data_IF_928811215306
#
_entry.id   IF_928811215306
#
_cell.length_a   1.000
_cell.length_b   1.000
_cell.length_c   1.000
_cell.angle_alpha   90.00
_cell.angle_beta   90.00
_cell.angle_gamma   90.00
#
_symmetry.space_group_name_H-M   'P 1'
#
loop_
_entity.id
_entity.type
_entity.pdbx_description
1 polymer ?
#
# COMPACT_ATOMS: atom_id res chain seq x y z
N UNK A 1 5.61 13.02 0.93
CA UNK A 1 5.06 13.71 -0.39
C UNK A 1 4.57 12.29 -1.56
N UNK A 2 3.65 12.19 -2.00
CA UNK A 2 2.78 11.64 -2.35
C UNK A 2 2.82 11.36 -3.89
N UNK A 3 3.33 10.54 -4.58
CA UNK A 3 3.37 10.26 -6.52
C UNK A 3 2.37 9.86 -6.78
N UNK A 4 1.29 10.10 -7.79
CA UNK A 4 0.07 9.48 -7.87
C UNK A 4 0.84 8.78 -9.71
N UNK A 5 -0.15 7.44 -10.11
CA UNK A 5 0.11 6.85 -10.98
C UNK A 5 1.61 6.33 -11.25
N UNK A 6 2.71 6.06 -10.66
CA UNK A 6 3.80 5.72 -9.89
C UNK A 6 3.78 4.36 -11.41
N UNK A 7 4.59 4.54 -12.30
CA UNK A 7 4.94 3.48 -13.19
C UNK A 7 6.38 2.83 -13.57
N UNK A 8 7.31 3.77 -13.39
CA UNK A 8 8.66 3.70 -13.13
C UNK A 8 9.44 4.39 -11.86
N UNK A 9 10.54 3.72 -12.00
CA UNK A 9 11.37 4.12 -10.71
C UNK A 9 11.89 5.43 -11.29
N UNK A 10 11.68 6.16 -12.42
CA UNK A 10 12.33 7.41 -12.84
C UNK A 10 11.44 8.23 -11.52
N UNK A 11 10.13 8.27 -11.86
CA UNK A 11 8.91 8.88 -11.09
C UNK A 11 9.10 9.39 -9.23
N UNK A 12 10.07 8.16 -9.18
CA UNK A 12 10.18 8.37 -7.68
C UNK A 12 11.93 9.29 -8.00
N UNK A 13 12.84 8.70 -8.86
CA UNK A 13 14.30 9.40 -8.36
C UNK A 13 13.94 11.47 -9.23
N UNK A 14 13.06 11.31 -10.05
CA UNK A 14 12.51 12.54 -10.31
C UNK A 14 11.88 13.94 -9.26
N UNK A 15 11.23 12.98 -8.10
CA UNK A 15 11.28 13.78 -6.81
C UNK A 15 12.36 14.26 -6.45
N UNK A 16 13.48 13.33 -6.56
CA UNK A 16 14.64 13.71 -5.41
C UNK A 16 15.42 14.44 -6.55
N UNK A 17 15.25 14.65 -7.26
CA UNK A 17 16.26 15.39 -8.46
C UNK A 17 15.28 17.35 -8.44
N UNK A 18 14.22 16.64 -8.53
CA UNK A 18 13.41 18.26 -8.29
C UNK A 18 14.00 18.39 -6.83
N UNK A 19 13.82 18.21 -6.04
CA UNK A 19 14.31 18.28 -4.38
C UNK A 19 15.78 18.60 -4.63
N UNK A 20 16.45 18.60 -5.00
CA UNK A 20 17.81 18.92 -5.32
C UNK A 20 17.76 20.33 -5.36
N UNK A 21 17.22 20.60 -7.08
CA UNK A 21 17.22 21.88 -7.76
C UNK A 21 16.21 22.93 -6.66
N UNK A 22 15.28 22.74 -6.07
CA UNK A 22 14.33 23.58 -5.12
C UNK A 22 15.22 23.78 -3.90
N UNK A 23 16.24 22.56 -3.48
CA UNK A 23 17.35 22.97 -1.90
C UNK A 23 16.80 22.16 -0.75
N UNK A 24 15.80 21.52 -1.31
CA UNK A 24 14.63 20.30 -0.50
C UNK A 24 15.58 18.74 0.04
N UNK A 25 16.57 18.75 -0.92
CA UNK A 25 17.59 17.13 -1.36
C UNK A 25 19.23 17.91 -0.52
N UNK A 26 19.98 17.40 -0.78
CA UNK A 26 21.35 18.41 -0.45
C UNK A 26 22.32 16.64 -0.49
N UNK A 27 23.04 16.70 -1.24
CA UNK A 27 23.80 15.96 -1.01
C UNK A 27 25.45 16.33 -0.78
N UNK A 28 26.06 15.86 0.56
CA UNK A 28 27.21 15.97 1.10
C UNK A 28 27.79 14.71 1.64
N UNK A 29 29.13 15.08 0.66
CA UNK A 29 30.10 13.40 0.84
C UNK A 29 29.55 12.05 0.15
N UNK A 30 29.18 12.26 -0.80
CA UNK A 30 28.23 11.37 -1.00
C UNK A 30 26.63 10.49 -0.48
N UNK A 31 26.23 11.00 0.51
CA UNK A 31 25.25 11.33 1.09
C UNK A 31 24.23 11.61 0.78
N UNK A 32 22.76 11.29 0.25
CA UNK A 32 21.71 12.31 0.26
C UNK A 32 20.57 12.11 1.58
N UNK A 33 20.91 13.82 2.19
CA UNK A 33 20.10 14.08 3.34
C UNK A 33 18.87 14.98 2.35
N UNK A 34 17.54 14.50 3.17
CA UNK A 34 16.20 15.42 2.93
C UNK A 34 15.42 15.18 4.36
N UNK A 35 14.54 16.31 4.72
CA UNK A 35 13.20 15.83 5.16
C UNK A 35 12.03 15.35 4.40
N UNK A 36 12.20 14.87 2.82
CA UNK A 36 11.44 14.69 1.86
C UNK A 36 10.67 13.23 2.64
N UNK A 37 9.63 12.64 2.91
CA UNK A 37 9.29 11.22 2.61
C UNK A 37 8.28 11.57 1.07
N UNK A 38 8.98 10.28 0.45
CA UNK A 38 8.81 9.90 -1.17
C UNK A 38 7.80 8.62 -1.02
N UNK A 39 6.42 8.73 -1.31
CA UNK A 39 5.54 7.94 -0.96
C UNK A 39 5.31 7.43 -2.69
N UNK A 40 5.30 6.16 -3.36
CA UNK A 40 4.89 5.91 -4.75
C UNK A 40 3.73 5.29 -4.58
N UNK A 41 2.49 5.46 -5.16
CA UNK A 41 1.30 5.22 -5.33
C UNK A 41 1.00 4.64 -6.24
N UNK A 42 0.30 3.16 -6.22
CA UNK A 42 0.03 2.03 -7.76
C UNK A 42 -1.55 2.42 -6.99
N UNK A 43 -1.99 2.37 -8.59
CA UNK A 43 -3.71 2.77 -8.40
C UNK A 43 -4.33 1.83 -9.46
N UNK A 44 -3.60 1.45 -10.47
CA UNK A 44 -3.98 0.44 -11.85
C UNK A 44 -3.87 -1.33 -11.06
N UNK A 45 -4.59 -2.18 -11.79
CA UNK A 45 -4.16 -3.43 -11.60
C UNK A 45 -3.08 -3.56 -12.33
N UNK A 46 -2.46 -2.95 -13.10
CA UNK A 46 -0.95 -3.10 -13.69
C UNK A 46 -0.26 -2.51 -12.76
N UNK A 47 -0.41 -1.60 -12.02
CA UNK A 47 -0.12 -0.81 -11.23
C UNK A 47 0.28 -1.71 -10.26
N UNK A 48 -0.26 -2.30 -9.34
CA UNK A 48 -0.53 -3.28 -8.20
C UNK A 48 0.30 -4.27 -8.60
N UNK A 49 0.70 -5.23 -9.66
CA UNK A 49 0.98 -6.24 -10.84
C UNK A 49 2.64 -5.94 -10.73
N UNK A 50 3.22 -4.94 -10.73
CA UNK A 50 4.32 -4.25 -11.04
C UNK A 50 5.18 -3.76 -9.74
N UNK A 51 4.08 -3.56 -9.19
CA UNK A 51 5.44 -2.70 -8.23
C UNK A 51 6.33 -3.12 -7.31
N UNK A 52 6.22 -4.75 -7.12
CA UNK A 52 7.40 -5.13 -5.97
C UNK A 52 8.30 -5.53 -7.05
N UNK A 53 8.28 -5.78 -8.62
CA UNK A 53 9.48 -5.51 -9.56
C UNK A 53 10.21 -3.86 -9.02
N UNK A 54 9.21 -2.77 -9.36
CA UNK A 54 9.59 -1.65 -9.53
C UNK A 54 10.30 -1.16 -8.54
N UNK A 55 9.49 -1.30 -6.95
CA UNK A 55 10.35 -1.44 -6.08
C UNK A 55 11.82 -2.18 -6.20
N UNK A 56 11.96 -3.45 -6.09
CA UNK A 56 13.04 -3.91 -5.98
C UNK A 56 13.87 -3.45 -7.07
N UNK A 57 13.77 -3.14 -8.02
CA UNK A 57 14.47 -1.95 -8.80
C UNK A 57 14.96 -0.79 -8.20
N UNK A 58 14.57 -0.04 -7.63
CA UNK A 58 14.67 1.32 -6.69
C UNK A 58 15.40 0.98 -5.67
N UNK A 59 15.76 -0.42 -4.65
CA UNK A 59 16.05 -0.54 -3.70
C UNK A 59 17.42 -1.06 -4.40
N UNK A 60 17.70 -0.99 -5.74
CA UNK A 60 19.10 -1.57 -6.08
C UNK A 60 20.40 -0.42 -6.66
N UNK A 61 19.12 0.90 -6.76
CA UNK A 61 19.72 2.19 -7.12
C UNK A 61 20.63 2.39 -6.05
N UNK A 62 21.85 3.13 -6.41
CA UNK A 62 22.42 3.72 -5.09
C UNK A 62 22.20 4.93 -4.87
N UNK A 63 21.23 6.05 -5.60
CA UNK A 63 20.98 6.84 -4.74
C UNK A 63 19.76 6.59 -4.11
N UNK A 64 18.78 5.41 -4.48
CA UNK A 64 17.49 5.72 -3.34
C UNK A 64 17.97 4.45 -2.35
N UNK A 65 19.52 4.47 -2.32
CA UNK A 65 19.53 3.37 -1.43
C UNK A 65 20.35 4.74 -0.20
N UNK A 66 21.00 5.47 -0.44
CA UNK A 66 21.52 6.63 -0.06
C UNK A 66 20.74 7.42 0.85
N UNK A 67 18.90 7.38 -0.20
CA UNK A 67 17.81 7.76 0.23
C UNK A 67 17.26 7.24 1.62
N UNK A 68 17.13 5.97 1.80
CA UNK A 68 16.75 4.91 2.86
C UNK A 68 17.80 5.08 3.42
N UNK A 69 18.74 4.70 3.69
CA UNK A 69 19.49 5.63 4.94
C UNK A 69 19.10 6.62 5.22
N UNK A 70 19.30 7.86 4.90
CA UNK A 70 18.65 8.71 5.13
C UNK A 70 17.59 8.86 6.00
N UNK A 71 16.40 7.79 5.65
CA UNK A 71 15.32 7.30 6.66
C UNK A 71 15.58 6.64 7.14
N UNK A 72 16.13 6.22 8.15
CA UNK A 72 16.18 5.18 8.60
C UNK A 72 15.95 3.78 8.24
N UNK A 73 16.44 3.55 6.35
CA UNK A 73 15.31 2.30 6.25
C UNK A 73 14.39 2.24 6.32
N UNK A 74 13.26 3.21 6.55
CA UNK A 74 12.00 3.22 6.57
C UNK A 74 11.01 3.69 4.86
N UNK A 75 10.71 2.77 4.70
CA UNK A 75 9.55 3.64 3.23
C UNK A 75 7.74 3.22 3.50
N UNK A 76 7.43 4.51 3.22
CA UNK A 76 5.74 3.94 2.95
C UNK A 76 5.38 3.92 1.59
N UNK A 77 4.66 3.28 1.22
CA UNK A 77 3.59 2.69 -0.08
C UNK A 77 2.78 2.92 -0.07
N UNK A 78 1.98 3.71 -0.97
CA UNK A 78 0.39 4.00 -0.74
C UNK A 78 -0.39 2.76 -2.43
N UNK A 79 -1.21 2.01 -1.80
CA UNK A 79 -1.77 1.79 -2.76
C UNK A 79 -3.65 2.30 -2.97
N UNK A 80 -3.92 2.63 -3.99
CA UNK A 80 -5.16 3.13 -4.34
C UNK A 80 -6.67 1.44 -4.77
N UNK A 81 -7.31 2.08 -4.20
CA UNK A 81 -8.49 1.21 -4.06
C UNK A 81 -9.38 1.60 -5.05
N UNK A 82 -10.13 3.02 -5.29
CA UNK A 82 -11.09 3.60 -5.97
C UNK A 82 -10.63 3.06 -7.80
N UNK A 83 -9.32 3.59 -7.91
CA UNK A 83 -8.96 3.02 -9.44
C UNK A 83 -9.28 1.78 -9.87
N UNK A 84 -8.51 1.24 -8.51
CA UNK A 84 -8.00 -0.90 -9.24
C UNK A 84 -9.84 -1.03 -8.94
N UNK A 85 -10.38 -0.89 -8.25
CA UNK A 85 -11.71 -0.87 -8.49
C UNK A 85 -12.85 -0.91 -10.02
N UNK A 86 -12.13 0.41 -10.49
CA UNK A 86 -13.01 0.60 -11.62
C UNK A 86 -12.30 -0.23 -12.80
N UNK A 87 -11.22 -0.38 -12.74
CA UNK A 87 -10.40 -1.00 -13.74
C UNK A 87 -10.77 -2.42 -13.74
N UNK A 88 -10.42 -3.48 -12.99
CA UNK A 88 -10.82 -4.99 -12.66
C UNK A 88 -12.09 -5.41 -12.21
N UNK A 89 -12.95 -3.98 -11.60
CA UNK A 89 -14.03 -4.61 -10.67
C UNK A 89 -13.65 -5.25 -9.21
N UNK A 90 -14.67 -5.32 -8.08
CA UNK A 90 -14.55 -5.30 -6.78
C UNK A 90 -13.38 -6.94 -6.41
N UNK A 91 -14.34 -7.24 -6.90
CA UNK A 91 -13.16 -9.13 -6.81
C UNK A 91 -11.34 -9.28 -7.08
N UNK A 92 -11.54 -8.28 -8.42
CA UNK A 92 -10.08 -8.70 -9.25
C UNK A 92 -9.25 -7.16 -8.43
N UNK A 93 -9.80 -6.30 -7.86
CA UNK A 93 -9.06 -5.23 -7.77
C UNK A 93 -8.44 -5.86 -6.23
N UNK A 94 -9.58 -6.42 -5.16
CA UNK A 94 -8.84 -6.94 -3.88
C UNK A 94 -7.99 -7.87 -4.15
N UNK A 95 -8.31 -9.11 -4.60
CA UNK A 95 -7.28 -9.86 -4.90
C UNK A 95 -5.76 -9.20 -5.33
N UNK A 96 -5.69 -8.81 -6.44
CA UNK A 96 -4.20 -7.64 -6.88
C UNK A 96 -3.59 -7.06 -5.78
N UNK A 97 -4.60 -6.46 -4.79
CA UNK A 97 -4.16 -5.30 -3.52
C UNK A 97 -3.77 -6.26 -2.95
N UNK A 98 -4.17 -7.69 -2.32
CA UNK A 98 -3.72 -8.46 -1.88
C UNK A 98 -2.49 -9.21 -2.05
N UNK A 99 -2.21 -9.75 -3.12
CA UNK A 99 -1.33 -10.28 -3.92
C UNK A 99 0.04 -9.16 -3.62
N UNK A 100 -0.70 -8.33 -3.87
CA UNK A 100 0.59 -6.97 -4.60
C UNK A 100 0.73 -6.41 -2.64
N UNK A 101 0.65 -6.65 -1.59
CA UNK A 101 0.63 -6.62 -0.26
C UNK A 101 2.11 -7.25 0.33
N UNK A 102 0.99 -8.73 -0.10
CA UNK A 102 2.25 -10.00 0.43
C UNK A 102 3.82 -10.22 -0.29
N UNK A 103 3.63 -9.52 -1.20
CA UNK A 103 5.20 -9.77 -2.29
C UNK A 103 5.60 -8.54 -2.02
N UNK A 104 5.63 -7.20 -2.02
CA UNK A 104 5.87 -6.31 -1.07
C UNK A 104 6.07 -6.27 0.26
N UNK A 105 5.54 -6.32 0.94
CA UNK A 105 5.97 -7.06 2.60
C UNK A 105 7.16 -7.93 2.54
N UNK A 106 7.06 -9.33 1.29
CA UNK A 106 8.64 -9.81 1.50
C UNK A 106 9.68 -9.35 1.03
N UNK A 107 9.08 -8.58 0.23
CA UNK A 107 10.56 -7.65 -0.74
C UNK A 107 11.24 -6.64 0.33
N UNK A 108 10.73 -6.32 1.17
CA UNK A 108 10.51 -5.38 2.24
C UNK A 108 11.43 -5.88 3.30
N UNK A 109 11.43 -7.17 3.58
CA UNK A 109 11.44 -8.30 4.67
C UNK A 109 13.10 -8.55 4.18
N UNK A 110 12.94 -9.18 3.26
CA UNK A 110 13.99 -9.35 2.25
C UNK A 110 15.33 -8.39 2.30
N UNK A 111 15.01 -6.88 2.10
CA UNK A 111 15.95 -6.24 2.06
C UNK A 111 16.42 -5.33 3.08
N UNK A 112 15.73 -5.71 4.44
CA UNK A 112 15.70 -4.95 5.75
C UNK A 112 15.32 -3.45 6.00
N UNK A 113 14.30 -3.48 5.03
CA UNK A 113 13.63 -2.01 5.42
C UNK A 113 12.10 -2.25 6.08
N UNK A 114 12.04 -1.65 6.97
CA UNK A 114 10.93 -1.16 7.49
C UNK A 114 9.50 -0.39 6.50
N UNK A 115 8.61 -0.79 6.89
CA UNK A 115 7.62 -0.32 5.89
C UNK A 115 6.34 0.22 6.70
N UNK A 116 5.62 0.65 6.17
CA UNK A 116 3.95 1.09 5.87
C UNK A 116 3.30 1.17 4.57
N UNK A 117 2.31 0.70 4.67
CA UNK A 117 1.45 0.53 3.45
C UNK A 117 0.42 1.09 4.30
N UNK A 118 0.01 2.38 3.18
CA UNK A 118 -0.80 3.66 3.23
C UNK A 118 -2.02 2.96 2.47
N UNK A 119 -3.49 2.80 2.92
CA UNK A 119 -3.89 2.38 2.12
C UNK A 119 -4.85 3.54 1.85
N UNK A 120 -5.13 3.83 0.16
CA UNK A 120 -6.37 4.84 -0.27
C UNK A 120 -7.18 4.25 -0.40
N UNK A 121 -8.04 3.91 1.12
CA UNK A 121 -9.67 3.73 0.59
C UNK A 121 -10.20 4.98 0.57
N UNK A 122 -10.35 5.38 -0.48
CA UNK A 122 -11.36 6.84 -1.21
C UNK A 122 -12.78 6.40 -1.16
N UNK A 123 -13.60 6.50 -0.79
CA UNK A 123 -15.25 6.49 -0.55
C UNK A 123 -15.81 6.08 0.56
N UNK A 124 -16.92 6.84 0.51
CA UNK A 124 -18.15 6.60 1.41
C UNK A 124 -18.72 5.02 1.57
N UNK A 125 -18.86 4.59 3.09
CA UNK A 125 -19.44 3.64 3.23
C UNK A 125 -20.52 2.85 2.07
N UNK A 126 -21.32 3.67 1.32
CA UNK A 126 -21.73 3.07 0.12
C UNK A 126 -20.99 2.30 -1.32
N UNK A 127 -19.91 2.93 -1.10
CA UNK A 127 -18.88 2.78 -2.36
C UNK A 127 -17.73 1.49 -1.84
N UNK A 128 -17.85 1.09 -0.56
CA UNK A 128 -16.95 0.06 -0.06
C UNK A 128 -16.32 0.05 1.08
N UNK A 129 -16.11 1.84 1.31
CA UNK A 129 -15.56 2.23 2.74
C UNK A 129 -16.11 1.60 3.91
N UNK A 130 -16.08 -0.12 3.98
CA UNK A 130 -16.37 -0.77 5.22
C UNK A 130 -15.89 -0.21 6.61
N UNK A 131 -16.17 -0.76 7.58
CA UNK A 131 -15.19 -0.67 9.07
C UNK A 131 -13.91 -0.54 9.11
N UNK A 132 -13.08 0.51 9.25
CA UNK A 132 -11.88 0.29 9.21
C UNK A 132 -11.36 -0.89 10.02
N UNK A 133 -12.01 -1.11 11.72
CA UNK A 133 -11.99 -2.15 12.25
C UNK A 133 -11.52 -3.71 11.64
N UNK A 134 -12.60 -3.54 10.50
CA UNK A 134 -12.92 -4.95 9.72
C UNK A 134 -11.89 -5.23 9.04
N UNK A 135 -11.16 -3.64 7.64
CA UNK A 135 -10.18 -3.47 7.21
C UNK A 135 -8.77 -3.84 7.59
N UNK A 136 -8.32 -3.61 8.80
CA UNK A 136 -7.44 -3.98 9.33
C UNK A 136 -6.80 -5.62 9.99
N UNK A 137 -8.35 -6.02 10.36
CA UNK A 137 -8.76 -7.44 10.54
C UNK A 137 -8.63 -8.11 8.93
N UNK A 138 -8.60 -7.69 7.88
CA UNK A 138 -8.73 -8.94 7.16
C UNK A 138 -7.47 -8.30 6.28
N UNK A 139 -6.35 -7.46 6.27
CA UNK A 139 -4.68 -7.55 6.04
C UNK A 139 -4.41 -8.53 6.04
N UNK A 140 -3.33 -9.51 5.17
CA UNK A 140 -2.73 -10.37 5.02
C UNK A 140 -1.43 -10.16 6.27
N UNK A 141 -0.98 -11.22 6.73
CA UNK A 141 -0.32 -11.70 8.17
C UNK A 141 1.13 -10.77 7.73
N UNK A 142 1.87 -11.02 6.20
CA UNK A 142 2.95 -11.00 6.08
C UNK A 142 2.82 -8.89 6.16
N UNK A 143 1.81 -8.20 5.93
CA UNK A 143 1.48 -7.09 6.32
C UNK A 143 1.09 -6.59 7.84
N UNK A 144 0.95 -7.24 8.65
CA UNK A 144 0.57 -6.84 10.27
C UNK A 144 1.70 -6.82 10.76
N UNK A 145 2.53 -6.00 10.90
CA UNK A 145 3.95 -5.22 11.62
C UNK A 145 3.65 -3.81 12.55
N UNK A 146 1.81 -3.37 12.98
CA UNK A 146 1.52 -2.58 13.72
C UNK A 146 1.47 -1.60 13.26
N UNK A 147 1.88 -1.20 11.58
CA UNK A 147 1.92 -0.22 11.39
C UNK A 147 0.86 0.13 10.13
N UNK A 148 0.02 0.60 10.50
CA UNK A 148 -1.07 1.18 9.52
C UNK A 148 -1.31 2.48 9.23
N UNK A 149 -1.38 3.19 8.32
CA UNK A 149 -2.07 4.15 7.55
C UNK A 149 -3.04 4.60 6.72
N UNK A 150 -4.61 4.98 6.58
CA UNK A 150 -5.44 4.69 5.54
C UNK A 150 -6.06 6.14 5.37
N UNK A 151 -6.77 6.40 4.41
CA UNK A 151 -7.29 7.88 3.94
C UNK A 151 -8.96 7.36 4.64
N UNK A 152 -9.79 8.80 5.31
CA UNK A 152 -10.61 8.75 5.29
C UNK A 152 -11.57 9.82 4.62
N UNK A 153 -12.00 9.53 3.99
CA UNK A 153 -12.84 10.85 3.46
C UNK A 153 -13.72 11.98 3.94
N UNK A 154 -13.52 13.43 3.57
CA UNK A 154 -14.21 14.62 4.69
C UNK A 154 -15.98 14.05 5.08
N UNK A 155 -16.23 13.36 4.32
CA UNK A 155 -17.74 13.11 5.17
C UNK A 155 -17.67 12.16 5.88
N UNK A 156 -17.09 11.04 6.10
CA UNK A 156 -16.55 10.35 6.89
C UNK A 156 -15.62 10.43 7.95
N UNK A 157 -15.19 11.65 8.13
CA UNK A 157 -13.89 12.02 9.17
C UNK A 157 -15.43 12.66 9.83
N UNK A 158 -16.16 13.37 9.51
CA UNK A 158 -17.53 14.53 10.06
C UNK A 158 -18.56 13.67 10.94
N UNK A 159 -18.71 12.39 9.89
CA UNK A 159 -19.32 11.08 10.88
C UNK A 159 -18.86 10.64 11.85
N UNK A 160 -17.79 10.10 11.79
CA UNK A 160 -16.89 9.68 12.85
C UNK A 160 -16.43 9.82 14.41
N UNK A 161 -15.98 11.44 14.03
CA UNK A 161 -15.45 12.28 14.96
C UNK A 161 -15.80 13.28 15.10
N UNK A 162 -17.15 13.53 14.53
CA UNK A 162 -18.00 14.61 15.04
C UNK A 162 -18.31 14.96 16.84
N UNK A 163 -18.40 13.85 16.78
CA UNK A 163 -18.75 13.85 18.70
C UNK A 163 -17.68 12.71 19.42
N UNK A 164 -17.60 13.50 20.43
CA UNK A 164 -16.14 12.99 21.25
C UNK A 164 -16.86 11.16 21.65
N UNK A 165 -17.79 10.98 22.04
CA UNK A 165 -18.29 9.36 22.34
C UNK A 165 -18.48 8.34 21.16
N UNK A 166 -18.85 8.80 19.60
CA UNK A 166 -18.39 8.35 18.64
C UNK A 166 -17.01 7.85 18.12
N UNK A 167 -16.31 9.06 18.50
CA UNK A 167 -14.83 8.99 17.86
C UNK A 167 -14.09 8.36 19.13
N UNK A 168 -14.61 8.31 20.30
CA UNK A 168 -13.84 7.19 21.28
C UNK A 168 -14.03 5.64 20.93
N UNK A 169 -15.45 5.30 20.26
CA UNK A 169 -15.60 4.17 20.10
C UNK A 169 -15.02 3.94 19.03
N UNK A 170 -14.99 4.83 18.19
CA UNK A 170 -14.57 4.32 16.83
C UNK A 170 -12.81 4.40 16.95
N UNK A 171 -12.47 4.70 17.78
CA UNK A 171 -10.47 4.80 18.06
C UNK A 171 -10.38 3.52 18.72
N UNK A 172 -11.15 2.83 19.64
CA UNK A 172 -11.56 1.94 20.64
C UNK A 172 -11.77 0.25 19.48
N UNK A 173 -11.90 0.44 18.16
CA UNK A 173 -12.43 -0.19 17.19
C UNK A 173 -11.32 -0.70 16.68
N UNK A 174 -10.62 0.38 16.49
CA UNK A 174 -9.22 0.52 15.67
C UNK A 174 -8.14 0.00 16.63
N UNK A 175 -7.84 0.11 17.48
CA UNK A 175 -6.94 -0.52 18.59
C UNK A 175 -7.25 -1.66 18.93
N UNK A 176 -8.17 -1.95 18.91
CA UNK A 176 -8.62 -3.28 19.33
C UNK A 176 -8.39 -4.44 18.35
N UNK A 177 -8.72 -4.12 17.05
CA UNK A 177 -8.18 -4.71 15.77
C UNK A 177 -6.75 -4.95 15.22
N UNK A 178 -5.92 -3.78 15.88
CA UNK A 178 -4.86 -3.63 15.40
C UNK A 178 -3.97 -4.89 16.76
N UNK A 179 -4.59 -4.59 17.94
CA UNK A 179 -3.77 -5.78 18.94
C UNK A 179 -4.23 -7.03 18.75
N UNK A 180 -5.37 -7.23 18.26
CA UNK A 180 -5.83 -8.57 17.47
C UNK A 180 -5.30 -9.32 16.55
N UNK A 181 -4.65 -8.30 15.45
CA UNK A 181 -3.93 -8.82 14.59
C UNK A 181 -2.27 -9.20 14.97
N UNK A 182 -1.83 -8.13 15.67
CA UNK A 182 -0.57 -8.24 16.49
C UNK A 182 -0.35 -9.45 17.36
N UNK A 183 -1.54 -9.80 17.88
CA UNK A 183 -1.45 -11.16 18.65
C UNK A 183 -1.53 -12.30 17.78
N UNK A 184 -1.94 -12.43 16.44
CA UNK A 184 -2.32 -13.39 15.61
C UNK A 184 -0.95 -13.52 15.11
N UNK A 185 -0.11 -12.61 14.90
CA UNK A 185 1.23 -12.48 13.59
C UNK A 185 1.74 -13.41 14.85
N UNK A 186 2.26 -14.02 16.07
CA UNK A 186 2.74 -14.36 16.91
C UNK A 186 2.40 -15.94 17.22
N UNK A 187 1.70 -16.17 16.50
CA UNK A 187 0.85 -17.62 16.08
C UNK A 187 1.10 -18.09 14.63
N UNK A 188 2.07 -18.66 14.64
CA UNK A 188 2.21 -19.42 13.55
C UNK A 188 0.66 -20.41 12.30
N UNK A 189 0.70 -20.40 10.97
CA UNK A 189 0.70 -21.00 10.00
C UNK A 189 -0.63 -21.89 9.90
N UNK A 190 -1.22 -21.25 8.85
CA UNK A 190 -1.89 -22.41 7.86
C UNK A 190 -2.01 -21.96 6.80
N UNK A 191 -0.92 -22.33 5.94
CA UNK A 191 -0.48 -21.93 4.28
C UNK A 191 -1.62 -22.42 3.91
N UNK A 192 -2.22 -23.58 3.79
CA UNK A 192 -3.14 -24.53 2.55
C UNK A 192 -3.87 -23.78 1.81
N UNK A 193 -4.84 -23.14 2.61
CA UNK A 193 -6.25 -22.57 1.91
C UNK A 193 -5.82 -21.56 0.75
N UNK A 194 -4.45 -20.55 1.02
CA UNK A 194 -4.60 -19.81 -0.15
C UNK A 194 -4.01 -19.88 -1.69
N UNK A 195 -3.35 -20.96 -1.51
CA UNK A 195 -3.31 -21.43 -2.71
C UNK A 195 -4.14 -21.80 -3.98
N UNK A 196 -5.69 -22.27 -3.28
CA UNK A 196 -6.67 -22.41 -4.00
C UNK A 196 -7.84 -21.52 -4.40
N UNK A 197 -7.80 -20.74 -3.85
CA UNK A 197 -7.97 -19.18 -4.37
C UNK A 197 -7.23 -18.19 -5.37
N UNK A 198 -5.99 -18.40 -4.44
CA UNK A 198 -5.08 -17.60 -5.74
C UNK A 198 -5.00 -18.32 -7.17
N UNK A 199 -5.39 -19.60 -7.76
CA UNK A 199 -5.50 -19.90 -8.50
C UNK A 199 -7.02 -19.78 -9.43
N UNK A 200 -8.15 -19.64 -8.56
CA UNK A 200 -9.13 -19.47 -9.46
C UNK A 200 -9.20 -18.11 -9.48
N UNK A 201 -8.56 -17.27 -8.44
CA UNK A 201 -8.88 -15.75 -9.02
C UNK A 201 -7.96 -15.21 -10.11
N UNK A 202 -6.82 -16.13 -10.19
CA UNK A 202 -6.29 -16.39 -11.47
C UNK A 202 -6.60 -16.03 -12.90
N UNK A 203 -7.08 -17.84 -12.79
CA UNK A 203 -8.26 -17.94 -13.77
C UNK A 203 -9.26 -16.60 -14.38
N UNK A 204 -9.70 -16.03 -13.44
CA UNK A 204 -10.82 -14.74 -13.83
C UNK A 204 -10.13 -14.08 -13.94
N UNK A 205 -9.28 -13.29 -13.47
CA UNK A 205 -7.98 -12.31 -14.14
C UNK A 205 -8.12 -12.91 -16.17
N UNK A 206 -7.42 -13.55 -16.56
CA UNK A 206 -7.36 -14.20 -17.70
C UNK A 206 -9.08 -14.35 -18.27
N UNK A 207 -9.48 -14.24 -17.80
CA UNK A 207 -11.61 -14.71 -18.88
C UNK A 207 -11.75 -12.75 -18.85
N UNK A 208 -11.45 -12.35 -17.91
CA UNK A 208 -11.81 -11.02 -17.93
C UNK A 208 -10.73 -10.35 -18.82
N UNK A 209 -9.48 -10.10 -19.34
CA UNK A 209 -8.87 -9.54 -20.46
C UNK A 209 -9.32 -10.27 -21.69
N UNK A 210 -9.70 -11.48 -21.89
CA UNK A 210 -10.40 -12.01 -22.70
C UNK A 210 -11.19 -11.65 -23.73
N UNK A 211 -12.14 -10.78 -22.40
CA UNK A 211 -13.52 -10.60 -22.83
C UNK A 211 -13.31 -9.01 -23.25
N UNK A 212 -12.57 -8.17 -22.83
CA UNK A 212 -11.80 -7.06 -23.20
C UNK A 212 -11.25 -6.49 -24.47
N UNK A 213 -10.65 -8.09 -24.91
CA UNK A 213 -9.94 -8.21 -26.51
C UNK A 213 -11.34 -8.19 -27.40
N UNK A 214 -12.60 -8.95 -26.80
CA UNK A 214 -13.72 -8.82 -28.03
C UNK A 214 -14.40 -8.13 -28.10
N UNK A 215 -13.69 -6.51 -27.27
CA UNK A 215 -15.20 -5.48 -27.71
C UNK A 215 -13.95 -4.31 -28.37
N UNK A 216 -12.91 -4.67 -29.11
CA UNK A 216 -12.49 -3.69 -29.82
C UNK A 216 -12.37 -4.39 -30.95
#
# INVERSE_FOLDING_TARGET
>A
YIISMTHSKSDVLEVLFLGKLFGLVTCTRGSLVTDLNIVPLYETIADLESAPKLLSDLFQDELYDSYLNNKNRFQEIMLGYSDSNKDGGFGMANFSLNNCQIKISELMIKNNIDFRIFHGRGGSISRGGGKSNKAILSLPDECQNGNIRFTEQGEVVNYRYGSSQIAKRHLEQIVSAQLVVLEKSKKEDDKSSNNFITQIMLCLLYTSDAADELRS
#
